data_IF_340406443321
#
_entry.id   IF_340406443321
#
_cell.length_a   1.000
_cell.length_b   1.000
_cell.length_c   1.000
_cell.angle_alpha   90.00
_cell.angle_beta   90.00
_cell.angle_gamma   90.00
#
_symmetry.space_group_name_H-M   'P 1'
#
loop_
_entity.id
_entity.type
_entity.pdbx_description
1 polymer ?
#
# COMPACT_ATOMS: atom_id res chain seq x y z
N UNK A 1 -7.83 -0.96 5.39
CA UNK A 1 -8.46 -1.80 4.46
C UNK A 1 -9.08 -1.55 3.45
N UNK A 2 -10.36 -0.87 2.97
CA UNK A 2 -11.01 -0.50 2.24
C UNK A 2 -9.94 0.08 0.82
N UNK A 3 -9.01 1.21 1.68
CA UNK A 3 -8.17 1.57 0.80
C UNK A 3 -7.17 1.04 0.32
N UNK A 4 -6.82 0.17 0.48
CA UNK A 4 -5.45 -0.80 0.31
C UNK A 4 -6.57 -1.60 -0.72
N UNK A 5 -7.47 -2.64 -0.57
CA UNK A 5 -8.96 -2.98 -1.64
C UNK A 5 -8.52 -2.39 -2.61
N UNK A 6 -9.00 -1.25 -2.65
CA UNK A 6 -9.03 -0.37 -3.79
C UNK A 6 -7.84 0.36 -4.48
N UNK A 7 -6.31 0.61 -3.56
CA UNK A 7 -5.47 0.39 -4.67
C UNK A 7 -5.46 -0.93 -5.84
N UNK A 8 -5.57 -2.18 -4.85
CA UNK A 8 -5.58 -3.98 -5.42
C UNK A 8 -6.05 -4.35 -6.48
N UNK A 9 -7.37 -3.80 -6.07
CA UNK A 9 -8.02 -4.13 -7.32
C UNK A 9 -9.02 -3.77 -8.03
N UNK A 10 -8.80 -1.77 -8.05
CA UNK A 10 -10.27 -0.77 -9.05
C UNK A 10 -9.00 -1.18 -10.28
N UNK A 11 -9.85 -1.45 -11.27
CA UNK A 11 -9.29 -1.69 -12.74
C UNK A 11 -10.79 -0.70 -13.66
N UNK A 12 -9.89 -0.65 -14.66
CA UNK A 12 -10.89 0.09 -15.56
C UNK A 12 -10.65 -1.27 -16.82
N UNK A 13 -11.72 -1.24 -17.49
CA UNK A 13 -11.56 -1.71 -19.16
C UNK A 13 -10.66 -1.31 -19.81
N UNK A 14 -9.76 -1.52 -20.17
CA UNK A 14 -9.01 -0.93 -21.15
C UNK A 14 -9.13 -1.33 -22.67
N UNK A 15 -9.24 -1.29 -23.72
CA UNK A 15 -9.79 -0.54 -25.30
C UNK A 15 -9.37 -1.93 -25.61
N UNK A 16 -8.64 -2.70 -24.88
CA UNK A 16 -8.22 -4.10 -25.94
C UNK A 16 -9.40 -5.38 -25.10
N UNK A 17 -10.37 -5.12 -24.01
CA UNK A 17 -10.92 -6.20 -22.99
C UNK A 17 -9.95 -6.40 -22.08
N UNK A 18 -8.62 -5.31 -21.83
CA UNK A 18 -7.64 -6.35 -20.74
C UNK A 18 -8.05 -5.51 -19.84
N UNK A 19 -7.84 -6.12 -18.42
CA UNK A 19 -8.17 -5.60 -17.35
C UNK A 19 -7.00 -4.25 -16.86
N UNK A 20 -6.88 -3.03 -16.84
CA UNK A 20 -5.96 -2.30 -16.53
C UNK A 20 -6.10 -1.77 -14.95
N UNK A 21 -4.86 -1.70 -14.48
CA UNK A 21 -4.69 -1.76 -12.79
C UNK A 21 -4.22 -0.33 -12.61
N UNK A 22 -4.57 0.78 -12.90
CA UNK A 22 -3.86 2.26 -12.79
C UNK A 22 -3.28 2.81 -11.36
N UNK A 23 -4.03 2.28 -10.20
CA UNK A 23 -3.28 2.49 -9.52
C UNK A 23 -2.06 1.75 -8.60
N UNK A 24 -2.61 0.04 -9.27
CA UNK A 24 -1.10 -0.40 -8.84
C UNK A 24 -0.05 -0.88 -9.73
N UNK A 25 -0.42 -0.19 -10.68
CA UNK A 25 1.15 0.35 -11.87
C UNK A 25 1.77 1.04 -10.79
N UNK A 26 1.32 2.38 -10.28
CA UNK A 26 1.44 3.81 -9.88
C UNK A 26 2.21 3.19 -8.53
N UNK A 27 1.44 2.44 -7.88
CA UNK A 27 2.19 1.98 -6.46
C UNK A 27 3.30 1.36 -6.66
N UNK A 28 3.63 0.61 -7.77
CA UNK A 28 5.02 -0.02 -8.41
C UNK A 28 5.94 0.77 -8.64
N UNK A 29 5.41 1.86 -9.32
CA UNK A 29 6.84 3.29 -9.80
C UNK A 29 6.88 3.79 -8.29
N UNK A 30 6.09 4.20 -7.56
CA UNK A 30 6.37 4.79 -6.48
C UNK A 30 7.25 3.79 -5.17
N UNK A 31 7.06 2.54 -5.41
CA UNK A 31 8.39 1.62 -4.83
C UNK A 31 9.24 1.31 -5.39
N UNK A 32 9.83 1.69 -6.58
CA UNK A 32 10.86 2.07 -7.40
C UNK A 32 11.60 3.16 -7.43
N UNK A 33 10.98 4.09 -7.00
CA UNK A 33 11.15 5.50 -6.58
C UNK A 33 11.01 6.38 -8.12
N UNK A 34 10.61 5.67 -9.02
CA UNK A 34 10.41 6.49 -10.36
C UNK A 34 9.52 7.50 -10.24
N UNK A 35 8.50 7.42 -9.44
CA UNK A 35 7.10 8.20 -8.94
C UNK A 35 7.40 8.65 -7.76
N UNK A 36 7.21 10.34 -7.48
CA UNK A 36 7.27 10.20 -6.32
C UNK A 36 6.43 10.95 -5.25
N UNK A 37 4.99 10.79 -5.67
CA UNK A 37 3.56 11.48 -5.40
C UNK A 37 2.47 10.44 -6.11
N UNK A 38 1.63 9.88 -5.10
CA UNK A 38 0.06 9.15 -5.61
C UNK A 38 -0.84 10.49 -5.78
N UNK A 39 -1.68 10.71 -7.41
CA UNK A 39 -2.52 11.09 -7.24
C UNK A 39 -3.89 10.18 -7.66
N UNK A 40 -4.72 10.54 -6.65
CA UNK A 40 -5.98 9.48 -6.79
C UNK A 40 -6.99 10.73 -6.93
N UNK A 41 -8.33 10.04 -8.25
CA UNK A 41 -8.97 10.85 -8.27
C UNK A 41 -10.62 9.87 -7.62
N UNK A 42 -10.98 11.12 -7.10
CA UNK A 42 -12.03 10.90 -6.44
C UNK A 42 -13.21 10.33 -7.12
N UNK A 43 -13.22 10.66 -8.33
CA UNK A 43 -14.30 10.05 -9.22
C UNK A 43 -14.05 8.03 -9.65
N UNK A 44 -12.78 7.71 -8.88
CA UNK A 44 -12.46 6.34 -9.24
C UNK A 44 -12.57 5.77 -7.79
N UNK A 45 -12.34 6.77 -6.80
CA UNK A 45 -13.22 5.96 -5.32
C UNK A 45 -14.40 6.14 -5.21
N UNK A 46 -15.29 6.59 -6.24
CA UNK A 46 -16.71 6.77 -6.05
C UNK A 46 -17.25 5.71 -6.94
N UNK A 47 -16.53 5.28 -8.16
CA UNK A 47 -17.28 4.20 -8.62
C UNK A 47 -16.71 2.98 -7.96
N UNK A 48 -15.63 2.88 -7.36
CA UNK A 48 -15.55 1.55 -6.25
C UNK A 48 -16.31 1.74 -5.34
N UNK A 49 -16.79 2.42 -4.11
CA UNK A 49 -17.50 3.01 -3.08
C UNK A 49 -17.76 4.44 -2.89
N UNK A 50 -18.69 4.56 -2.94
CA UNK A 50 -19.56 6.39 -3.34
C UNK A 50 -19.22 6.51 -1.96
N UNK A 51 -20.02 5.56 -0.88
CA UNK A 51 -19.63 6.25 0.76
C UNK A 51 -17.93 6.41 1.18
N UNK A 52 -17.32 5.67 0.99
CA UNK A 52 -15.93 6.08 0.99
C UNK A 52 -15.25 7.93 0.38
N UNK A 53 -15.79 7.42 -1.02
CA UNK A 53 -15.74 8.96 -1.55
C UNK A 53 -16.34 10.49 -0.82
N UNK A 54 -17.44 10.16 -0.22
CA UNK A 54 -18.40 11.44 0.34
C UNK A 54 -17.64 11.67 1.38
N UNK A 55 -16.98 9.72 2.18
CA UNK A 55 -16.42 10.42 3.62
C UNK A 55 -14.97 11.08 3.15
N UNK A 56 -14.34 10.76 2.02
CA UNK A 56 -13.31 11.49 1.81
C UNK A 56 -13.59 12.92 1.80
N UNK A 57 -14.15 13.03 0.98
CA UNK A 57 -15.12 15.15 0.99
C UNK A 57 -15.23 15.50 2.09
N UNK A 58 -16.12 14.94 3.05
CA UNK A 58 -16.03 15.44 4.38
C UNK A 58 -14.81 15.34 5.16
N UNK A 59 -13.84 14.56 5.09
CA UNK A 59 -12.60 14.77 5.82
C UNK A 59 -11.46 14.68 5.11
N UNK A 60 -11.20 15.48 4.22
CA UNK A 60 -10.15 15.07 3.00
C UNK A 60 -8.41 14.95 4.15
N UNK A 61 -8.17 15.75 5.41
CA UNK A 61 -6.62 15.64 6.26
C UNK A 61 -6.52 14.06 6.29
N UNK A 62 -8.34 13.47 7.37
CA UNK A 62 -7.95 12.35 7.82
C UNK A 62 -7.55 10.82 6.89
N UNK A 63 -8.19 11.46 5.67
CA UNK A 63 -8.31 9.87 4.72
C UNK A 63 -7.08 10.17 4.17
N UNK A 64 -6.28 11.89 3.40
CA UNK A 64 -5.06 11.44 3.49
C UNK A 64 -4.02 10.40 3.62
N UNK A 65 -4.14 10.80 5.08
CA UNK A 65 -3.51 10.12 6.05
C UNK A 65 -3.42 8.65 5.99
N UNK A 66 -5.20 8.29 6.08
CA UNK A 66 -5.01 6.55 5.65
C UNK A 66 -5.02 6.22 4.50
N UNK A 67 -5.04 7.13 3.07
CA UNK A 67 -4.57 7.25 1.85
C UNK A 67 -3.03 6.24 1.79
N UNK A 68 -2.31 7.17 2.70
CA UNK A 68 -0.68 7.00 2.70
C UNK A 68 -0.34 6.01 3.11
N UNK A 69 -0.88 5.54 4.05
CA UNK A 69 -0.66 4.44 5.18
C UNK A 69 -1.08 3.17 4.14
N UNK A 70 -2.05 3.69 3.49
CA UNK A 70 -2.47 2.49 2.91
C UNK A 70 -1.18 2.11 1.42
N UNK A 71 -0.93 3.17 0.54
CA UNK A 71 0.21 3.69 0.09
C UNK A 71 1.29 3.40 0.11
N UNK A 72 2.03 2.77 0.94
CA UNK A 72 2.95 2.90 2.20
C UNK A 72 3.72 1.73 1.13
N UNK A 73 4.40 1.46 0.09
CA UNK A 73 4.76 0.83 -1.33
C UNK A 73 5.98 -0.75 -0.19
N UNK A 74 6.02 -1.63 -0.03
CA UNK A 74 7.01 -2.65 0.64
C UNK A 74 8.53 -2.23 -0.27
N UNK A 75 9.32 -1.48 -0.09
CA UNK A 75 10.48 -0.94 -0.39
C UNK A 75 11.54 -2.29 -0.27
N UNK A 76 12.01 -2.53 -1.47
CA UNK A 76 12.86 -3.57 -0.98
C UNK A 76 14.35 -4.00 0.14
N UNK A 77 14.12 -2.68 0.52
CA UNK A 77 14.61 -2.16 1.93
C UNK A 77 14.09 -2.98 3.24
N UNK A 78 12.76 -2.27 3.19
CA UNK A 78 11.63 -2.96 4.02
C UNK A 78 11.94 -4.50 3.91
N UNK A 79 11.59 -5.15 2.89
CA UNK A 79 11.99 -6.59 3.19
C UNK A 79 13.82 -6.98 3.98
N UNK A 80 14.79 -6.33 3.57
CA UNK A 80 15.69 -6.40 3.89
C UNK A 80 15.67 -6.19 5.32
N UNK A 81 14.93 -5.01 5.99
CA UNK A 81 14.82 -5.04 6.94
C UNK A 81 13.99 -5.87 8.12
N UNK A 82 13.13 -6.56 7.49
CA UNK A 82 12.33 -7.51 8.16
C UNK A 82 12.90 -8.68 8.28
N UNK A 83 13.59 -9.23 7.20
CA UNK A 83 14.62 -10.24 7.11
C UNK A 83 15.89 -10.25 8.51
N UNK A 84 16.39 -9.14 8.54
CA UNK A 84 17.58 -8.72 9.50
C UNK A 84 16.98 -8.67 10.93
N UNK A 85 15.39 -7.96 10.79
CA UNK A 85 15.18 -8.10 12.53
C UNK A 85 14.52 -9.77 12.85
N UNK A 86 14.28 -10.67 11.92
CA UNK A 86 13.89 -12.23 12.21
C UNK A 86 15.60 -12.39 13.17
N UNK A 87 16.29 -12.26 11.77
CA UNK A 87 17.93 -13.00 12.11
C UNK A 87 17.83 -12.53 13.86
N UNK A 88 18.00 -11.06 14.09
CA UNK A 88 18.44 -10.42 15.30
C UNK A 88 17.51 -11.34 16.40
N UNK A 89 16.41 -11.33 16.64
CA UNK A 89 15.28 -11.85 17.28
C UNK A 89 15.72 -13.82 17.07
N UNK A 90 16.28 -14.35 16.59
CA UNK A 90 16.94 -15.05 16.61
C UNK A 90 18.26 -16.01 16.89
N UNK A 91 19.03 -14.82 16.93
CA UNK A 91 20.08 -14.28 17.40
C UNK A 91 19.81 -14.77 19.03
N UNK A 92 18.61 -13.33 19.71
CA UNK A 92 18.77 -12.99 20.75
C UNK A 92 18.06 -14.97 21.52
N UNK A 93 16.87 -15.29 21.11
CA UNK A 93 16.17 -17.06 21.64
C UNK A 93 17.45 -18.20 21.68
N UNK A 94 18.26 -18.10 21.03
CA UNK A 94 19.62 -18.95 21.07
C UNK A 94 20.57 -18.72 21.97
N UNK A 95 20.30 -17.54 22.89
CA UNK A 95 21.46 -17.10 24.17
C UNK A 95 21.28 -17.72 25.30
N UNK A 96 20.28 -18.15 25.41
CA UNK A 96 19.85 -18.63 26.67
C UNK A 96 20.57 -19.97 27.02
N UNK A 97 21.89 -19.96 28.27
CA UNK A 97 22.76 -20.48 28.45
C UNK A 97 21.97 -21.94 28.91
N UNK A 98 21.77 -23.25 28.55
CA UNK A 98 21.23 -23.99 29.61
C UNK A 98 22.22 -24.15 30.56
N UNK A 99 21.51 -24.22 31.61
CA UNK A 99 22.41 -24.34 33.14
C UNK A 99 22.86 -25.62 33.24
N UNK A 100 23.86 -25.96 33.49
CA UNK A 100 24.08 -27.23 33.64
C UNK A 100 23.31 -28.54 34.61
#
# INVERSE_FOLDING_TARGET
EKAKRFFQEFYRDGPDGRKEFPYRERLTALARREQVALWVALDDVAEDDPELAEAVVENVRRYSRVFSDAAQPRDPLDVYLEHRLLLEQRGRAGGAPRTP
#
